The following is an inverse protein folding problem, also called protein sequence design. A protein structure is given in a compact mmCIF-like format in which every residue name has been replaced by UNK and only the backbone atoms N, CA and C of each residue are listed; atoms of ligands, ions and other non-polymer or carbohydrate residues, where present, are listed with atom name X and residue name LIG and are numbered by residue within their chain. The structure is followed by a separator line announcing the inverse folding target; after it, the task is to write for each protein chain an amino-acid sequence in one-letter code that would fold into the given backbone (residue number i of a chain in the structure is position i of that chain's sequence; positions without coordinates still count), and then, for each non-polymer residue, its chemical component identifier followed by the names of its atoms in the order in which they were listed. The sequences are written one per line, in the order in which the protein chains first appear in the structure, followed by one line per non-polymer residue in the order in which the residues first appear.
data_IF_336666915449
#
_entry.id   IF_336666915449
#
_cell.length_a   1.000
_cell.length_b   1.000
_cell.length_c   1.000
_cell.angle_alpha   90.00
_cell.angle_beta   90.00
_cell.angle_gamma   90.00
#
_symmetry.space_group_name_H-M   'P 1'
#
loop_
_entity.id
_entity.type
_entity.pdbx_description
1 polymer ?
#
# COMPACT_ATOMS: atom_id res chain seq x y z
N UNK A 1 12.08 -9.39 -5.06
CA UNK A 1 11.25 -9.47 -4.14
C UNK A 1 11.23 -8.80 -3.21
N UNK A 2 10.76 -8.32 -2.81
CA UNK A 2 10.67 -7.95 -1.13
C UNK A 2 10.45 -9.03 -0.91
N UNK A 3 10.43 -9.65 0.87
CA UNK A 3 10.16 -10.59 1.85
C UNK A 3 8.50 -10.17 1.61
N UNK A 4 7.80 -11.24 2.09
CA UNK A 4 6.70 -11.10 2.11
C UNK A 4 6.22 -10.66 3.39
N UNK A 5 5.13 -9.87 3.77
CA UNK A 5 4.99 -8.90 5.12
C UNK A 5 5.00 -9.53 6.08
N UNK A 6 4.68 -10.85 6.22
CA UNK A 6 4.28 -12.49 7.12
C UNK A 6 4.61 -13.21 7.22
N UNK A 7 6.12 -13.41 6.12
CA UNK A 7 6.91 -14.26 6.29
C UNK A 7 7.79 -14.42 7.50
N UNK A 8 7.93 -15.47 7.91
CA UNK A 8 8.61 -15.70 8.99
C UNK A 8 9.83 -16.15 8.79
N UNK A 9 10.95 -15.65 9.36
CA UNK A 9 12.14 -16.08 9.67
C UNK A 9 12.62 -17.28 9.44
N UNK A 10 13.71 -17.88 8.22
CA UNK A 10 14.20 -19.25 7.89
C UNK A 10 12.44 -20.43 7.52
N UNK A 11 11.57 -19.68 7.02
CA UNK A 11 10.69 -20.00 6.34
C UNK A 11 10.52 -20.05 5.32
N UNK A 12 11.06 -21.22 4.38
CA UNK A 12 10.62 -21.22 2.83
C UNK A 12 8.70 -20.89 2.79
N UNK A 13 8.61 -20.35 1.70
CA UNK A 13 7.48 -20.56 1.23
C UNK A 13 7.25 -21.31 0.02
N UNK A 14 6.19 -22.09 -0.35
CA UNK A 14 5.60 -22.69 -1.47
C UNK A 14 5.58 -22.12 -2.40
N UNK A 15 6.10 -22.21 -4.16
CA UNK A 15 6.02 -21.59 -4.61
C UNK A 15 4.54 -21.81 -5.41
N UNK A 16 4.61 -22.86 -5.48
CA UNK A 16 2.95 -23.61 -5.97
C UNK A 16 1.86 -22.81 -5.23
N UNK A 17 1.64 -22.73 -3.66
CA UNK A 17 0.85 -22.29 -3.01
C UNK A 17 1.19 -20.61 -3.15
N UNK A 18 1.74 -20.08 -3.18
CA UNK A 18 2.23 -18.82 -3.22
C UNK A 18 1.32 -18.22 -4.96
N UNK A 19 1.71 -19.00 -5.91
CA UNK A 19 0.70 -18.71 -6.98
C UNK A 19 -0.62 -18.79 -7.08
N UNK A 20 -1.21 -19.73 -6.49
CA UNK A 20 -2.62 -20.04 -6.46
C UNK A 20 -3.29 -19.16 -5.19
N UNK A 21 -2.74 -18.40 -4.40
CA UNK A 21 -3.27 -17.80 -3.54
C UNK A 21 -3.02 -16.52 -3.96
N UNK A 22 -2.11 -15.84 -4.35
CA UNK A 22 -2.04 -14.32 -4.51
C UNK A 22 -1.20 -14.09 -6.02
N UNK A 23 -0.97 -15.02 -6.65
CA UNK A 23 -0.41 -14.87 -8.34
C UNK A 23 -1.09 -14.02 -9.44
N UNK A 24 -1.93 -13.49 -9.11
CA UNK A 24 -3.09 -12.45 -9.64
C UNK A 24 -3.55 -11.20 -8.65
N UNK A 25 -2.85 -11.25 -7.51
CA UNK A 25 -3.28 -10.22 -6.64
C UNK A 25 -3.00 -9.21 -7.60
N UNK A 26 -1.42 -8.66 -7.95
CA UNK A 26 -1.03 -7.43 -8.26
C UNK A 26 -1.72 -7.14 -9.76
N UNK A 27 -2.70 -8.10 -10.51
CA UNK A 27 -3.18 -7.67 -11.92
C UNK A 27 -5.10 -7.39 -11.37
N UNK A 28 -5.58 -8.20 -10.52
CA UNK A 28 -6.73 -7.75 -10.15
C UNK A 28 -6.84 -6.39 -9.07
N UNK A 29 -5.97 -6.19 -8.55
CA UNK A 29 -5.69 -4.89 -7.29
C UNK A 29 -5.79 -3.57 -8.77
N UNK A 30 -5.34 -3.76 -9.65
CA UNK A 30 -5.17 -2.60 -10.63
C UNK A 30 -6.33 -1.95 -10.85
N UNK A 31 -7.68 -2.86 -10.58
CA UNK A 31 -8.98 -2.05 -10.89
C UNK A 31 -9.36 -1.02 -9.75
N UNK A 32 -8.95 -1.46 -8.64
CA UNK A 32 -9.27 -0.61 -7.47
C UNK A 32 -8.18 -0.15 -7.10
N UNK A 33 -7.14 -0.19 -7.42
CA UNK A 33 -5.77 0.58 -6.91
C UNK A 33 -6.02 1.53 -6.85
N UNK A 34 -6.63 3.10 -7.58
CA UNK A 34 -6.64 4.49 -6.97
C UNK A 34 -7.75 4.80 -6.11
N UNK A 35 -8.89 3.68 -6.14
CA UNK A 35 -9.86 3.46 -4.71
C UNK A 35 -8.80 3.28 -3.16
N UNK A 36 -7.52 2.25 -3.33
CA UNK A 36 -6.66 2.28 -1.84
C UNK A 36 -6.00 3.30 -1.54
N UNK A 37 -5.58 4.10 -3.00
CA UNK A 37 -4.74 5.24 -2.38
C UNK A 37 -5.72 6.02 -1.83
N UNK A 38 -6.99 6.52 -2.68
CA UNK A 38 -7.83 7.68 -1.80
C UNK A 38 -8.15 6.97 -0.34
N UNK A 39 -8.43 5.50 -0.50
CA UNK A 39 -8.38 5.44 1.13
C UNK A 39 -7.64 5.69 2.05
N UNK A 40 -6.34 5.22 1.68
CA UNK A 40 -5.13 5.53 2.65
C UNK A 40 -4.50 7.32 2.70
N UNK A 41 -5.21 7.78 1.35
CA UNK A 41 -5.95 9.37 1.91
C UNK A 41 -6.17 9.72 3.08
N UNK A 42 -7.41 9.05 3.47
CA UNK A 42 -8.36 9.18 4.24
C UNK A 42 -7.97 8.92 5.35
N UNK A 43 -7.17 7.59 5.38
CA UNK A 43 -6.69 7.10 6.36
C UNK A 43 -5.63 7.85 7.13
N UNK A 44 -4.80 8.19 6.46
CA UNK A 44 -3.87 9.40 6.77
C UNK A 44 -4.22 10.99 7.56
N UNK A 45 -5.77 11.16 7.20
CA UNK A 45 -6.20 11.95 7.65
C UNK A 45 -6.61 11.56 9.07
N UNK A 46 -7.38 10.65 9.18
CA UNK A 46 -7.49 10.17 10.81
C UNK A 46 -6.23 10.17 11.49
N UNK A 47 -5.20 9.97 11.14
CA UNK A 47 -3.96 9.53 11.77
C UNK A 47 -3.63 10.80 12.55
N UNK A 48 -3.45 12.05 11.56
CA UNK A 48 -3.25 13.41 12.06
C UNK A 48 -4.21 13.90 12.88
N UNK A 49 -5.74 13.44 12.76
CA UNK A 49 -6.34 13.83 13.49
C UNK A 49 -6.23 12.98 15.36
N UNK A 50 -5.72 12.28 15.11
CA UNK A 50 -5.63 11.41 16.30
C UNK A 50 -4.36 11.67 17.02
N UNK A 51 -3.40 12.39 16.22
CA UNK A 51 -2.03 12.89 16.56
C UNK A 51 -0.76 11.84 16.28
N UNK A 52 -1.09 10.89 15.77
CA UNK A 52 -0.06 10.00 15.36
C UNK A 52 0.62 10.62 14.04
N UNK A 53 0.25 11.61 13.22
CA UNK A 53 1.15 12.00 12.22
C UNK A 53 1.20 14.06 12.59
N UNK A 54 1.97 14.18 11.85
CA UNK A 54 2.20 15.59 12.21
C UNK A 54 1.82 16.37 10.88
N UNK A 55 1.25 17.90 10.85
CA UNK A 55 1.06 18.41 9.51
C UNK A 55 1.38 18.18 8.18
N UNK A 56 3.11 18.38 8.56
CA UNK A 56 4.12 18.32 7.45
C UNK A 56 4.43 17.23 6.98
N UNK A 57 4.33 16.06 7.98
CA UNK A 57 3.91 13.76 7.78
C UNK A 57 2.86 14.22 6.82
N UNK A 58 1.72 14.49 7.14
CA UNK A 58 0.19 14.64 6.29
C UNK A 58 0.17 15.20 4.76
N UNK A 59 0.82 16.28 4.98
CA UNK A 59 1.13 16.72 3.77
C UNK A 59 2.27 16.22 2.47
N UNK A 60 3.00 15.47 3.05
CA UNK A 60 4.26 14.36 2.37
C UNK A 60 3.15 13.39 2.03
N UNK A 61 2.79 13.08 3.03
CA UNK A 61 1.99 11.49 2.26
C UNK A 61 0.83 11.85 1.63
N UNK A 62 -0.11 13.12 1.68
CA UNK A 62 -1.07 12.82 0.66
C UNK A 62 -0.49 13.74 -0.95
N UNK A 63 0.98 14.04 -0.88
CA UNK A 63 1.69 14.63 -2.09
C UNK A 63 1.76 13.24 -2.74
N UNK A 64 2.90 12.59 -1.80
CA UNK A 64 3.13 11.07 -2.67
C UNK A 64 2.09 10.33 -3.22
N UNK A 65 1.03 10.56 -2.30
CA UNK A 65 -0.20 9.78 -2.96
C UNK A 65 -1.13 9.88 -3.93
N UNK A 66 -1.20 11.58 -4.36
CA UNK A 66 -1.19 12.14 -5.21
C UNK A 66 -0.46 12.15 -6.45
N UNK A 67 0.69 11.88 -6.38
CA UNK A 67 1.97 11.36 -7.42
C UNK A 67 1.98 10.04 -7.92
N UNK A 68 1.63 8.99 -6.46
CA UNK A 68 1.31 7.82 -6.98
C UNK A 68 0.50 7.40 -7.91
N UNK A 69 -1.11 8.08 -7.80
CA UNK A 69 -2.14 8.09 -8.40
C UNK A 69 -2.05 8.74 -9.61
N UNK A 70 -0.87 9.56 -10.17
CA UNK A 70 -0.58 9.80 -11.41
C UNK A 70 0.03 9.28 -12.30
N UNK A 71 1.53 8.31 -11.41
CA UNK A 71 2.20 8.08 -11.84
C UNK A 71 1.21 6.17 -12.66
N UNK A 72 0.27 6.20 -11.72
CA UNK A 72 -0.51 4.65 -11.89
C UNK A 72 -1.44 4.96 -13.28
N UNK A 73 -2.03 6.22 -13.36
CA UNK A 73 -2.81 6.79 -14.44
C UNK A 73 -2.42 6.91 -15.97
N UNK A 74 -0.67 7.42 -15.41
CA UNK A 74 0.14 7.48 -17.01
C UNK A 74 0.85 6.72 -17.57
N UNK A 75 0.70 5.26 -16.50
CA UNK A 75 1.07 4.43 -16.74
C UNK A 75 2.72 4.36 -16.39
N UNK A 76 3.32 5.51 -15.56
CA UNK A 76 4.45 5.63 -15.26
C UNK A 76 4.95 4.31 -13.89
N UNK A 77 4.29 4.22 -13.32
CA UNK A 77 4.03 3.52 -12.09
C UNK A 77 3.27 2.05 -12.69
N UNK A 78 3.50 1.01 -12.51
CA UNK A 78 2.95 -0.10 -12.95
C UNK A 78 3.15 -1.12 -11.58
N UNK A 79 1.76 -1.59 -11.38
CA UNK A 79 1.56 -2.46 -10.25
C UNK A 79 2.06 -3.67 -11.08
N UNK A 80 3.36 -4.84 -10.14
CA UNK A 80 3.56 -5.92 -10.71
C UNK A 80 4.12 -6.64 -9.87
N UNK A 81 4.71 -7.86 -10.10
CA UNK A 81 5.08 -9.34 -9.21
C UNK A 81 6.42 -8.53 -8.17
N UNK A 82 6.83 -7.31 -8.32
CA UNK A 82 7.80 -6.59 -7.39
C UNK A 82 7.14 -6.67 -6.08
N UNK A 83 5.90 -6.30 -6.03
CA UNK A 83 4.85 -6.26 -4.89
C UNK A 83 4.41 -7.30 -4.68
N UNK A 84 3.22 -7.32 -3.48
CA UNK A 84 2.38 -8.80 -3.15
C UNK A 84 1.05 -8.06 -3.79
N UNK A 85 0.87 -7.01 -3.68
CA UNK A 85 -0.48 -6.49 -3.97
C UNK A 85 -0.35 -5.01 -3.74
N UNK A 86 -1.69 -4.41 -4.34
CA UNK A 86 -1.64 -3.08 -4.49
C UNK A 86 -1.45 -2.65 -3.08
N UNK A 87 -2.02 -3.14 -1.91
CA UNK A 87 -1.54 -2.58 -0.64
C UNK A 87 0.18 -2.20 -0.14
N UNK A 88 0.71 -2.91 -0.28
CA UNK A 88 2.43 -3.37 0.07
C UNK A 88 2.66 -2.45 -1.47
N UNK A 89 2.18 -2.07 -2.30
CA UNK A 89 2.51 -1.17 -3.35
C UNK A 89 2.69 0.65 -3.08
N UNK A 90 1.47 0.74 -2.34
CA UNK A 90 1.43 2.06 -1.43
C UNK A 90 2.52 2.18 -0.65
N UNK A 91 2.63 0.87 0.66
CA UNK A 91 3.49 0.95 1.63
C UNK A 91 4.78 1.46 1.66
N UNK A 92 5.59 0.21 0.23
CA UNK A 92 6.61 0.82 0.02
C UNK A 92 6.90 1.84 -0.70
N UNK A 93 6.42 2.58 -1.48
CA UNK A 93 6.85 4.15 -2.23
C UNK A 93 6.13 4.70 -1.35
N UNK A 94 5.45 4.38 -0.38
CA UNK A 94 5.40 5.83 1.17
C UNK A 94 6.43 5.61 1.93
N UNK A 95 6.84 4.31 2.13
CA UNK A 95 7.97 4.15 3.34
C UNK A 95 9.44 4.64 2.58
N UNK A 96 9.78 4.05 1.05
CA UNK A 96 10.81 4.57 0.31
C UNK A 96 10.91 6.31 -0.09
N UNK A 97 10.07 7.34 -0.24
CA UNK A 97 9.85 8.13 -0.40
C UNK A 97 9.66 9.22 0.95
N UNK A 98 9.07 8.81 1.82
CA UNK A 98 8.91 9.28 3.25
C UNK A 98 9.34 9.09 4.68
N UNK A 99 9.82 7.63 4.60
CA UNK A 99 10.59 6.78 5.76
C UNK A 99 9.69 6.80 6.93
N UNK A 100 9.82 7.20 7.82
CA UNK A 100 9.13 6.60 9.01
C UNK A 100 7.32 7.23 9.21
N UNK A 101 7.59 8.94 8.17
CA UNK A 101 5.83 9.02 8.06
C UNK A 101 5.22 7.69 6.95
N UNK A 102 6.05 7.39 5.98
CA UNK A 102 5.72 5.93 5.45
C UNK A 102 5.31 5.05 5.89
N UNK A 103 6.25 4.48 6.99
CA UNK A 103 5.93 3.39 7.95
C UNK A 103 4.56 3.67 8.33
N UNK A 104 3.97 4.75 9.04
CA UNK A 104 2.76 5.02 9.79
C UNK A 104 1.75 4.85 9.23
N UNK A 105 1.78 5.06 7.87
CA UNK A 105 0.53 4.91 6.87
C UNK A 105 -0.96 3.60 6.99
N UNK A 106 0.06 2.22 7.86
CA UNK A 106 -0.50 1.30 8.16
C UNK A 106 -1.32 1.10 9.68
N UNK A 107 -0.59 2.13 10.17
CA UNK A 107 -1.31 2.30 11.86
C UNK A 107 -2.35 2.12 12.41
N UNK A 108 -2.99 1.28 13.02
CA UNK A 108 -4.09 0.96 13.49
C UNK A 108 -5.12 0.84 12.25
N UNK A 109 -4.96 -0.03 11.22
CA UNK A 109 -5.35 -0.43 9.83
C UNK A 109 -4.58 -2.13 9.51
N UNK A 110 -6.25 -2.55 9.34
CA UNK A 110 -5.70 -4.42 8.79
C UNK A 110 -5.98 -4.21 7.38
N UNK A 111 -5.11 -5.33 6.41
CA UNK A 111 -5.74 -5.02 5.18
C UNK A 111 -6.85 -5.50 4.92
N UNK A 112 -7.90 -6.10 6.01
CA UNK A 112 -9.29 -6.76 5.69
C UNK A 112 -10.00 -5.51 5.48
N UNK A 113 -9.84 -4.37 6.76
CA UNK A 113 -10.53 -3.40 6.52
C UNK A 113 -10.36 -2.38 5.59
N UNK A 114 -8.83 -2.34 4.89
CA UNK A 114 -8.69 -1.47 3.75
C UNK A 114 -9.34 -1.90 2.46
N UNK A 115 -9.09 -3.64 1.94
CA UNK A 115 -9.44 -3.83 1.07
C UNK A 115 -11.27 -3.59 0.63
N UNK A 116 -11.69 -3.88 2.02
CA UNK A 116 -13.52 -3.37 2.13
C UNK A 116 -13.47 -2.33 1.70
N UNK A 117 -12.74 -1.69 2.01
CA UNK A 117 -12.93 0.19 1.60
C UNK A 117 -12.55 0.54 0.56
N UNK A 118 -11.45 -0.28 -0.13
CA UNK A 118 -10.60 -0.08 -1.41
C UNK A 118 -11.77 -0.72 -2.89
N UNK A 119 -12.82 -1.21 -2.11
CA UNK A 119 -13.50 -2.13 -3.45
C UNK A 119 -15.27 -1.51 -2.83
N UNK A 120 -15.52 -0.77 -2.17
CA UNK A 120 -16.97 -0.40 -1.69
C UNK A 120 -17.42 1.20 -2.45
#
# INVERSE_FOLDING_TARGET
MSDLLWQKPGVAVDAQIQAFLAGDDVLLDREFFLHDIEASRAHAQGLQRIGMLTADELAGLERELTTLAEDFRSGAFVLDERFEDGHSAIEARLTERLGDAGRRIHAGRSRNDQVLVATR
#
